data_IF_028580294506
#
_entry.id   IF_028580294506
#
_cell.length_a   1.000
_cell.length_b   1.000
_cell.length_c   1.000
_cell.angle_alpha   90.00
_cell.angle_beta   90.00
_cell.angle_gamma   90.00
#
_symmetry.space_group_name_H-M   'P 1'
#
loop_
_entity.id
_entity.type
_entity.pdbx_description
1 polymer ?
#
# COMPACT_ATOMS: atom_id res chain seq x y z
N UNK A 1 -53.54 -0.14 -27.34
CA UNK A 1 -52.74 -0.53 -28.38
C UNK A 1 -51.80 -1.17 -27.61
N UNK A 2 -52.16 -2.25 -26.74
CA UNK A 2 -51.61 -3.48 -26.77
C UNK A 2 -50.29 -4.15 -27.10
N UNK A 3 -49.23 -4.08 -26.30
CA UNK A 3 -48.23 -5.12 -25.50
C UNK A 3 -48.46 -6.75 -26.48
N UNK A 4 -47.95 -7.24 -27.30
CA UNK A 4 -48.09 -8.79 -27.57
C UNK A 4 -46.31 -9.44 -27.49
N UNK A 5 -45.91 -10.76 -26.54
CA UNK A 5 -44.47 -10.93 -26.48
C UNK A 5 -44.60 -11.97 -27.18
N UNK A 6 -43.33 -12.62 -27.34
CA UNK A 6 -42.55 -13.72 -27.62
C UNK A 6 -42.72 -14.83 -27.27
N UNK A 7 -43.15 -16.20 -27.70
CA UNK A 7 -43.79 -17.38 -27.39
C UNK A 7 -42.98 -18.18 -26.60
N UNK A 8 -42.76 -18.45 -25.09
CA UNK A 8 -42.11 -20.06 -24.47
C UNK A 8 -42.94 -20.88 -25.26
N UNK A 9 -41.81 -22.21 -25.50
CA UNK A 9 -42.23 -23.53 -25.93
C UNK A 9 -41.84 -24.68 -24.69
N UNK A 10 -42.62 -25.25 -23.80
CA UNK A 10 -42.65 -26.23 -22.77
C UNK A 10 -42.99 -27.48 -23.63
N UNK A 11 -42.51 -28.52 -23.76
CA UNK A 11 -43.26 -29.96 -23.80
C UNK A 11 -43.02 -30.95 -22.03
N UNK A 12 -44.25 -31.72 -22.09
CA UNK A 12 -44.94 -32.15 -21.31
C UNK A 12 -44.76 -32.69 -20.10
N UNK A 13 -45.67 -32.69 -19.04
CA UNK A 13 -45.22 -33.75 -18.18
C UNK A 13 -45.44 -35.09 -17.93
N UNK A 14 -44.47 -35.62 -17.43
CA UNK A 14 -44.74 -37.25 -16.62
C UNK A 14 -44.98 -37.21 -15.42
N UNK A 15 -46.01 -37.24 -14.35
CA UNK A 15 -46.51 -38.18 -13.53
C UNK A 15 -45.74 -37.74 -12.36
N UNK A 16 -46.47 -37.60 -10.94
CA UNK A 16 -45.81 -37.96 -9.50
C UNK A 16 -45.45 -39.22 -9.26
N UNK A 17 -44.99 -39.52 -8.88
CA UNK A 17 -44.82 -40.25 -8.27
C UNK A 17 -44.05 -40.12 -6.87
N UNK A 18 -44.93 -40.31 -5.80
CA UNK A 18 -44.47 -39.99 -4.42
C UNK A 18 -43.77 -41.43 -4.18
N UNK A 19 -42.66 -41.66 -3.58
CA UNK A 19 -42.33 -43.77 -2.83
C UNK A 19 -41.40 -42.87 -1.81
N UNK A 20 -41.99 -43.55 -0.83
CA UNK A 20 -41.75 -43.74 0.62
C UNK A 20 -40.47 -44.05 0.96
N UNK A 21 -40.17 -43.25 1.31
CA UNK A 21 -38.81 -43.67 2.43
C UNK A 21 -38.65 -44.94 3.67
N UNK A 22 -37.75 -45.71 3.48
CA UNK A 22 -37.12 -46.64 4.28
C UNK A 22 -36.03 -46.37 4.91
N UNK A 23 -36.09 -45.77 6.09
CA UNK A 23 -34.73 -45.59 6.99
C UNK A 23 -34.14 -47.14 7.35
N UNK A 24 -32.92 -47.09 7.14
CA UNK A 24 -32.11 -47.94 7.38
C UNK A 24 -30.39 -48.18 7.05
N UNK A 25 -29.88 -47.46 7.41
CA UNK A 25 -28.21 -48.07 7.87
C UNK A 25 -27.49 -48.67 6.46
N UNK A 26 -26.51 -48.01 5.74
CA UNK A 26 -24.93 -48.55 5.19
C UNK A 26 -24.15 -47.71 5.68
N UNK A 27 -23.05 -47.58 6.58
CA UNK A 27 -22.13 -46.59 6.31
C UNK A 27 -21.31 -46.88 4.90
N UNK A 28 -21.35 -45.73 4.52
CA UNK A 28 -20.40 -45.38 3.47
C UNK A 28 -19.32 -44.57 2.89
N UNK A 29 -18.22 -44.58 4.07
CA UNK A 29 -16.90 -43.23 3.87
C UNK A 29 -16.63 -43.41 2.69
N UNK A 30 -16.72 -43.13 1.57
CA UNK A 30 -16.08 -42.77 0.47
C UNK A 30 -14.87 -41.27 0.34
N UNK A 31 -14.31 -41.08 0.54
CA UNK A 31 -12.77 -40.03 1.08
C UNK A 31 -12.93 -39.50 -0.32
N UNK A 32 -13.63 -38.14 0.10
CA UNK A 32 -12.94 -36.80 -0.43
C UNK A 32 -11.23 -36.94 -0.17
N UNK A 33 -10.52 -37.33 -1.26
CA UNK A 33 -9.51 -37.04 -1.04
C UNK A 33 -8.58 -35.25 -1.06
N UNK A 34 -8.58 -34.56 -0.23
CA UNK A 34 -8.04 -33.45 0.06
C UNK A 34 -6.75 -33.36 -0.89
N UNK A 35 -6.44 -33.53 -1.88
CA UNK A 35 -5.55 -32.99 -2.64
C UNK A 35 -5.46 -31.34 -2.69
N UNK A 36 -5.01 -31.12 -1.66
CA UNK A 36 -5.52 -29.48 -0.81
C UNK A 36 -4.09 -28.98 -0.43
N UNK A 37 -2.97 -29.62 -0.12
CA UNK A 37 -2.21 -28.78 0.51
C UNK A 37 -0.67 -29.35 -0.08
N UNK A 38 -0.04 -29.20 -1.58
CA UNK A 38 0.70 -28.53 -2.00
C UNK A 38 1.66 -27.70 -1.21
N UNK A 39 1.85 -27.58 0.13
CA UNK A 39 2.66 -26.28 0.43
C UNK A 39 3.56 -26.59 -0.51
N UNK A 40 3.50 -25.19 -1.42
CA UNK A 40 4.76 -24.77 -2.36
C UNK A 40 5.71 -24.56 -0.88
N UNK A 41 6.83 -24.47 -0.89
CA UNK A 41 7.90 -24.72 0.17
C UNK A 41 8.28 -23.50 -0.62
N UNK A 42 7.63 -21.96 0.20
CA UNK A 42 7.98 -20.31 -0.61
C UNK A 42 9.61 -20.10 0.30
N UNK A 43 10.14 -20.90 -1.11
CA UNK A 43 12.03 -20.63 -0.43
C UNK A 43 11.83 -18.58 -0.54
N UNK A 44 11.79 -18.57 0.29
CA UNK A 44 11.72 -16.68 0.07
C UNK A 44 13.06 -16.64 0.00
N UNK A 45 13.51 -15.61 -1.68
CA UNK A 45 14.57 -15.68 -1.83
C UNK A 45 15.44 -15.23 -0.84
N UNK A 46 16.62 -15.51 -0.43
CA UNK A 46 17.68 -15.24 0.08
C UNK A 46 18.54 -14.10 -0.43
N UNK A 47 17.54 -12.98 -0.97
CA UNK A 47 18.26 -11.76 -1.37
C UNK A 47 18.72 -10.79 -0.21
N UNK A 48 19.24 -10.26 -0.15
CA UNK A 48 20.00 -9.22 0.63
C UNK A 48 18.65 -7.81 0.62
N UNK A 49 18.78 -7.45 1.96
CA UNK A 49 17.25 -7.38 2.67
C UNK A 49 17.11 -5.75 1.87
N UNK A 50 15.36 -5.53 1.28
CA UNK A 50 15.51 -4.64 0.34
C UNK A 50 15.62 -3.10 0.89
N UNK A 51 15.81 -2.87 1.81
CA UNK A 51 15.94 -1.72 2.58
C UNK A 51 17.44 -1.86 3.74
N UNK A 52 18.12 -0.85 3.82
CA UNK A 52 19.58 -0.84 4.46
C UNK A 52 18.48 0.38 5.75
N UNK A 53 18.55 0.32 7.14
CA UNK A 53 18.50 1.38 8.52
C UNK A 53 19.56 1.71 8.69
N UNK A 54 19.75 2.60 9.33
CA UNK A 54 21.40 3.08 9.85
C UNK A 54 21.00 4.61 10.46
N UNK A 55 21.28 4.38 12.03
CA UNK A 55 21.44 5.74 12.15
C UNK A 55 21.96 6.94 12.46
N UNK A 56 21.53 8.13 12.12
CA UNK A 56 22.03 9.02 12.06
C UNK A 56 22.91 9.77 13.28
N UNK A 57 23.89 9.48 13.59
CA UNK A 57 24.93 10.26 15.22
C UNK A 57 24.27 11.81 15.52
N UNK A 58 23.94 11.12 16.66
CA UNK A 58 23.53 12.92 17.04
C UNK A 58 22.31 12.98 16.91
N UNK A 59 21.27 11.88 16.17
CA UNK A 59 19.61 12.38 16.16
C UNK A 59 18.99 10.90 16.36
N UNK A 60 17.61 10.91 16.64
CA UNK A 60 17.20 10.59 16.31
C UNK A 60 16.37 9.71 15.05
N UNK A 61 16.97 10.07 13.93
CA UNK A 61 16.65 9.66 12.61
C UNK A 61 17.78 8.77 12.23
N UNK A 62 16.84 7.95 11.31
CA UNK A 62 17.61 6.93 10.03
C UNK A 62 17.65 7.61 9.34
N UNK A 63 19.06 7.30 8.61
CA UNK A 63 18.95 6.63 6.90
C UNK A 63 18.41 5.45 6.28
N UNK A 64 17.62 5.45 5.59
CA UNK A 64 17.08 4.29 4.91
C UNK A 64 17.61 4.32 3.58
N UNK A 65 18.70 3.17 3.39
CA UNK A 65 19.20 2.63 2.02
C UNK A 65 18.63 1.18 0.95
N UNK A 66 17.82 1.61 0.26
CA UNK A 66 17.05 1.26 -0.56
C UNK A 66 17.64 0.36 -1.88
N UNK A 67 17.44 -1.21 -2.24
CA UNK A 67 17.69 -1.53 -3.31
C UNK A 67 17.25 -1.07 -4.82
N UNK A 68 17.75 -1.04 -5.78
CA UNK A 68 16.67 -0.71 -7.07
C UNK A 68 15.79 -1.17 -7.42
N UNK A 69 15.43 -2.25 -6.81
CA UNK A 69 14.53 -3.26 -7.05
C UNK A 69 13.28 -2.93 -5.78
N UNK A 70 13.95 -2.68 -4.64
CA UNK A 70 12.60 -2.07 -3.75
C UNK A 70 12.20 -0.95 -4.03
N UNK A 71 12.47 0.58 -4.73
CA UNK A 71 12.32 1.29 -5.41
C UNK A 71 11.66 1.01 -6.39
N UNK A 72 11.41 0.45 -7.27
CA UNK A 72 11.15 -0.31 -8.31
C UNK A 72 9.54 -0.79 -7.53
N UNK A 73 9.44 -1.39 -6.64
CA UNK A 73 8.31 -2.21 -6.17
C UNK A 73 7.56 -1.18 -5.41
N UNK A 74 8.02 -0.14 -4.43
CA UNK A 74 7.28 0.79 -3.75
C UNK A 74 7.14 1.79 -4.45
N UNK A 75 7.60 1.98 -5.78
CA UNK A 75 6.72 3.04 -6.83
C UNK A 75 6.77 4.61 -6.30
N UNK A 76 8.27 4.55 -5.64
CA UNK A 76 8.59 5.77 -4.88
C UNK A 76 8.97 6.87 -6.42
N UNK A 77 8.16 8.00 -6.11
CA UNK A 77 8.22 8.98 -6.68
C UNK A 77 8.97 10.56 -5.84
N UNK A 78 9.03 11.67 -6.31
CA UNK A 78 9.96 12.91 -6.02
C UNK A 78 9.20 13.63 -6.84
N UNK A 79 9.62 14.76 -6.15
CA UNK A 79 9.06 16.09 -6.78
C UNK A 79 9.97 17.02 -5.62
N UNK A 80 10.36 18.33 -5.81
CA UNK A 80 11.16 19.39 -5.50
C UNK A 80 9.99 20.51 -4.54
N UNK A 81 10.70 20.24 -3.40
CA UNK A 81 10.12 21.90 -2.82
C UNK A 81 10.51 23.03 -3.38
N UNK A 82 9.55 24.32 -3.52
CA UNK A 82 9.66 25.21 -3.75
C UNK A 82 9.30 26.48 -2.83
N UNK A 83 9.56 27.56 -3.61
CA UNK A 83 8.58 29.12 -3.19
C UNK A 83 7.62 29.26 -3.70
N UNK A 84 6.71 29.57 -3.03
CA UNK A 84 5.60 29.94 -3.81
C UNK A 84 5.99 32.07 -4.18
N UNK A 85 5.49 31.36 -5.75
CA UNK A 85 6.21 33.42 -7.00
C UNK A 85 5.41 34.24 -6.80
N UNK A 86 4.80 34.36 -5.50
CA UNK A 86 4.18 35.60 -5.12
C UNK A 86 4.30 36.16 -3.94
N UNK A 87 4.53 34.80 -2.68
CA UNK A 87 3.97 35.26 -1.23
C UNK A 87 5.42 34.80 -0.76
N UNK A 88 6.55 34.28 -1.72
CA UNK A 88 7.64 33.22 -1.05
C UNK A 88 7.93 32.48 0.03
N UNK A 89 7.03 32.23 0.47
CA UNK A 89 6.47 31.18 1.24
C UNK A 89 7.11 29.68 0.75
N UNK A 90 7.40 28.78 1.92
CA UNK A 90 8.40 27.40 1.68
C UNK A 90 6.95 26.86 1.14
N UNK A 91 6.66 26.05 -0.59
CA UNK A 91 5.84 24.72 -0.30
C UNK A 91 6.21 23.53 -0.86
N UNK A 92 5.54 22.44 -0.58
CA UNK A 92 5.88 21.28 -0.68
C UNK A 92 4.39 20.26 -1.36
N UNK A 93 4.92 19.50 -2.12
CA UNK A 93 3.57 19.01 -2.64
C UNK A 93 2.50 18.39 -1.48
N UNK A 94 1.39 18.28 -1.62
CA UNK A 94 0.48 17.49 -0.28
C UNK A 94 1.33 15.98 -0.10
N UNK A 95 1.50 15.36 -1.31
CA UNK A 95 1.70 14.10 -1.06
C UNK A 95 2.90 13.58 -0.57
N UNK A 96 4.03 14.69 -0.21
CA UNK A 96 5.05 14.51 0.26
C UNK A 96 5.04 14.09 1.96
N UNK A 97 3.73 14.80 2.26
CA UNK A 97 3.66 14.44 3.93
C UNK A 97 3.03 13.26 4.62
N UNK A 98 3.83 13.30 5.32
CA UNK A 98 3.34 12.03 6.04
C UNK A 98 3.11 12.27 7.92
N UNK A 99 2.43 11.64 8.71
CA UNK A 99 2.34 11.95 9.68
C UNK A 99 2.76 10.51 10.41
N UNK A 100 3.36 10.47 11.86
CA UNK A 100 3.61 9.56 12.56
C UNK A 100 3.06 9.13 13.45
N UNK A 101 3.02 8.33 14.24
CA UNK A 101 2.02 8.10 15.47
C UNK A 101 1.95 9.23 16.14
N UNK A 102 3.09 9.77 16.67
CA UNK A 102 2.50 11.29 17.48
C UNK A 102 1.59 12.40 17.08
N UNK A 103 1.56 12.48 15.62
CA UNK A 103 0.68 13.51 15.10
C UNK A 103 2.02 14.13 14.15
N UNK A 104 3.21 14.21 14.70
CA UNK A 104 4.24 15.44 14.04
C UNK A 104 4.41 15.18 12.40
N UNK A 105 4.53 16.24 11.72
CA UNK A 105 4.19 16.28 10.24
C UNK A 105 5.82 16.07 10.18
N UNK A 106 6.21 15.39 8.92
CA UNK A 106 7.18 15.00 7.97
C UNK A 106 7.48 14.55 6.92
N UNK A 107 8.47 14.68 6.30
CA UNK A 107 8.69 14.72 4.59
C UNK A 107 9.78 13.57 4.36
N UNK A 108 9.98 12.68 3.36
CA UNK A 108 11.21 12.22 3.25
C UNK A 108 12.16 12.65 2.06
N UNK A 109 13.03 13.27 2.50
CA UNK A 109 14.07 13.69 1.57
C UNK A 109 15.31 12.59 0.82
N UNK A 110 15.36 12.92 -0.38
CA UNK A 110 16.29 12.28 -1.41
C UNK A 110 17.86 12.85 -1.23
N UNK A 111 18.26 12.38 -0.26
CA UNK A 111 19.72 13.67 -1.00
C UNK A 111 21.02 12.87 -1.61
N UNK A 112 20.66 11.53 -1.78
CA UNK A 112 21.32 10.44 -2.93
C UNK A 112 20.67 9.42 -3.38
N UNK A 113 20.69 8.81 -4.53
CA UNK A 113 19.96 7.62 -5.45
C UNK A 113 19.75 7.02 -4.04
N UNK A 114 18.22 6.24 -4.29
CA UNK A 114 18.08 5.55 -3.22
C UNK A 114 18.06 5.60 -1.71
N UNK A 115 19.00 6.99 -1.49
CA UNK A 115 18.71 7.14 0.42
C UNK A 115 17.26 8.09 0.36
N UNK A 116 16.99 7.87 1.74
CA UNK A 116 16.26 8.43 2.15
C UNK A 116 16.08 8.93 3.45
N UNK A 117 16.19 9.88 4.02
CA UNK A 117 15.97 10.69 5.33
C UNK A 117 14.76 11.34 6.16
N UNK A 118 14.21 10.89 6.66
CA UNK A 118 13.17 11.83 7.39
C UNK A 118 13.36 12.89 7.92
N UNK A 119 12.51 14.45 7.02
CA UNK A 119 13.06 15.73 7.80
C UNK A 119 11.68 16.54 8.02
N UNK A 120 11.72 17.08 9.44
CA UNK A 120 10.22 17.13 10.24
C UNK A 120 10.27 18.89 9.62
N UNK A 121 8.67 19.02 8.81
CA UNK A 121 8.16 19.99 8.81
C UNK A 121 6.96 20.47 9.69
N UNK A 122 7.04 21.71 9.71
CA UNK A 122 5.71 22.80 9.59
C UNK A 122 4.55 22.88 8.98
N UNK A 123 3.49 22.39 9.43
CA UNK A 123 2.78 22.76 7.86
C UNK A 123 2.04 24.18 8.42
N UNK A 124 2.04 25.29 7.35
CA UNK A 124 1.11 26.56 7.52
C UNK A 124 -0.72 26.38 7.63
N UNK A 125 -0.25 26.12 6.19
CA UNK A 125 -2.08 25.37 5.47
C UNK A 125 -1.54 24.70 4.13
N UNK A 126 -2.60 24.18 4.01
CA UNK A 126 -2.85 23.05 2.50
C UNK A 126 -3.69 23.51 1.46
N UNK A 127 -3.45 23.79 0.12
CA UNK A 127 -4.09 24.07 -0.47
C UNK A 127 -4.32 23.43 -1.66
N UNK A 128 -5.08 22.66 -1.96
CA UNK A 128 -5.11 21.21 -2.68
C UNK A 128 -4.10 20.15 -2.77
N UNK A 129 -3.52 19.98 -3.75
CA UNK A 129 -2.33 19.54 -4.25
C UNK A 129 -1.03 19.73 -3.58
N UNK A 130 -1.26 21.21 -3.13
CA UNK A 130 0.45 21.64 -2.09
C UNK A 130 -0.16 22.27 -0.70
N UNK A 131 0.67 22.44 -0.16
CA UNK A 131 0.70 22.82 1.28
C UNK A 131 2.19 23.66 1.25
N UNK A 132 1.47 24.59 2.00
CA UNK A 132 2.40 26.00 2.53
C UNK A 132 3.01 25.84 3.72
N UNK A 133 5.01 25.55 4.03
CA UNK A 133 4.82 25.41 4.85
C UNK A 133 5.64 26.41 5.98
N UNK A 134 5.52 26.54 7.63
CA UNK A 134 6.23 27.61 8.16
C UNK A 134 7.73 27.46 8.67
N UNK A 135 8.04 25.84 8.07
CA UNK A 135 9.36 25.16 8.10
C UNK A 135 9.41 24.19 7.48
N UNK A 136 10.47 23.43 6.92
CA UNK A 136 10.87 22.47 6.39
C UNK A 136 12.36 22.45 5.52
N UNK A 137 12.52 21.53 4.68
CA UNK A 137 13.67 21.62 3.66
C UNK A 137 13.70 22.95 2.71
N UNK A 138 14.82 23.65 2.59
CA UNK A 138 14.80 24.63 1.77
C UNK A 138 14.22 24.22 0.56
N UNK A 139 14.01 24.95 -0.48
CA UNK A 139 13.50 25.12 -1.72
C UNK A 139 14.31 24.30 -2.62
N UNK A 140 14.30 23.50 -3.62
CA UNK A 140 14.77 22.69 -4.51
C UNK A 140 15.37 21.66 -3.87
N UNK A 141 15.19 21.32 -2.36
CA UNK A 141 15.34 19.93 -1.70
C UNK A 141 14.05 18.88 -2.28
N UNK A 142 15.03 18.01 -3.29
CA UNK A 142 14.32 16.39 -3.63
C UNK A 142 13.48 16.07 -2.23
N UNK A 143 11.76 15.74 -2.47
CA UNK A 143 11.09 14.87 -1.17
C UNK A 143 10.13 14.02 -2.23
N UNK A 144 10.27 12.99 -1.14
CA UNK A 144 9.08 11.75 -1.80
C UNK A 144 8.10 12.18 -1.51
N UNK A 145 7.13 11.72 -2.88
CA UNK A 145 5.60 12.02 -2.83
C UNK A 145 4.79 11.14 -2.99
N UNK A 146 5.10 10.01 -3.58
CA UNK A 146 4.69 8.21 -3.12
C UNK A 146 5.56 7.43 -2.60
N UNK A 147 4.95 7.11 -2.10
CA UNK A 147 5.57 5.36 -1.29
C UNK A 147 6.96 6.04 -0.24
N UNK A 148 5.95 7.37 0.38
CA UNK A 148 6.74 7.87 1.79
C UNK A 148 6.25 7.18 3.31
N UNK A 149 5.03 6.40 3.10
CA UNK A 149 4.30 5.81 3.93
C UNK A 149 4.83 3.73 4.30
N UNK A 150 5.47 3.57 2.94
CA UNK A 150 6.57 2.33 2.81
C UNK A 150 7.82 2.72 3.49
N UNK A 151 8.44 3.92 3.19
CA UNK A 151 9.58 4.14 3.64
C UNK A 151 9.68 4.49 5.54
N UNK A 152 8.20 4.93 5.96
CA UNK A 152 7.94 5.04 7.11
C UNK A 152 7.87 3.62 8.06
N UNK A 153 7.27 3.20 7.13
CA UNK A 153 7.19 1.14 8.01
C UNK A 153 8.36 0.56 7.64
N UNK A 154 9.66 0.88 6.19
CA UNK A 154 10.52 0.34 6.44
C UNK A 154 11.36 1.39 8.08
N UNK A 155 11.69 1.80 7.89
CA UNK A 155 12.01 3.21 9.05
C UNK A 155 12.39 2.22 10.40
N UNK A 156 10.74 1.63 10.53
CA UNK A 156 10.32 1.66 12.39
C UNK A 156 9.98 0.10 12.25
N UNK A 157 10.21 -0.59 11.50
CA UNK A 157 10.21 -1.82 11.22
C UNK A 157 8.25 -2.68 12.53
N UNK A 158 8.09 -3.78 11.51
CA UNK A 158 6.93 -4.13 12.12
C UNK A 158 6.99 -5.08 13.49
N UNK A 159 8.13 -4.90 14.57
CA UNK A 159 8.55 -5.93 15.49
C UNK A 159 8.51 -4.93 16.45
N UNK A 160 7.84 -4.61 17.32
CA UNK A 160 8.13 -5.14 18.85
C UNK A 160 8.12 -6.40 18.92
#
# INVERSE_FOLDING_TARGET
MNSTPSPSTRPPQRKRAAVVVPASFVAVLTAFSLAGCAETADTAPTGDSPAVVAEIPGTDLHRLTLTERAVERTGIQTASTALDPKTHKLTVPYGAIIYDSAGETWVYTNPEPQVYVRQSITVERINGQVAVLKSGPRAGTTVVTTGAEELLGAEFDVGE
#
